data_IF_861898653732
#
_entry.id   IF_861898653732
#
_cell.length_a   1.000
_cell.length_b   1.000
_cell.length_c   1.000
_cell.angle_alpha   90.00
_cell.angle_beta   90.00
_cell.angle_gamma   90.00
#
_symmetry.space_group_name_H-M   'P 1'
#
loop_
_entity.id
_entity.type
_entity.pdbx_description
1 polymer ?
#
# COMPACT_ATOMS: atom_id res chain seq x y z
N UNK A 1 -0.65 4.13 -26.76
CA UNK A 1 -0.10 4.92 -25.37
C UNK A 1 -0.91 4.93 -24.58
N UNK A 2 -0.32 3.59 -23.30
CA UNK A 2 -1.47 3.71 -22.05
C UNK A 2 -1.33 5.09 -21.94
N UNK A 3 -2.77 5.55 -20.89
CA UNK A 3 -2.76 6.71 -20.37
C UNK A 3 -2.10 6.11 -19.35
N UNK A 4 -1.48 6.45 -18.37
CA UNK A 4 -1.23 6.39 -17.18
C UNK A 4 -2.29 7.07 -16.61
N UNK A 5 -2.61 6.94 -15.22
CA UNK A 5 -3.07 8.19 -14.43
C UNK A 5 -2.11 9.27 -13.97
N UNK A 6 -2.18 10.40 -14.02
CA UNK A 6 -1.68 11.35 -13.22
C UNK A 6 -0.79 10.81 -12.03
N UNK A 7 0.28 11.01 -11.43
CA UNK A 7 0.90 10.13 -10.64
C UNK A 7 0.45 11.45 -9.25
N UNK A 8 0.05 10.94 -8.00
CA UNK A 8 -0.36 12.24 -7.28
C UNK A 8 -0.12 11.05 -6.03
N UNK A 9 0.57 11.80 -4.56
CA UNK A 9 0.89 10.59 -3.49
C UNK A 9 -0.32 10.17 -3.30
N UNK A 10 -1.98 10.85 -3.09
CA UNK A 10 -3.10 10.42 -2.65
C UNK A 10 -3.80 9.41 -3.67
N UNK A 11 -3.28 9.24 -4.90
CA UNK A 11 -3.87 8.45 -5.69
C UNK A 11 -2.91 7.23 -5.63
N UNK A 12 -2.01 7.22 -5.52
CA UNK A 12 -1.06 5.60 -4.97
C UNK A 12 -1.60 5.38 -3.35
N UNK A 13 -1.66 6.49 -2.60
CA UNK A 13 -2.87 5.76 -1.36
C UNK A 13 -3.61 5.22 -1.40
N UNK A 14 -4.33 5.92 -2.26
CA UNK A 14 -6.02 4.62 -2.78
C UNK A 14 -6.12 3.80 -2.74
N UNK A 15 -5.07 3.61 -3.99
CA UNK A 15 -5.12 1.70 -4.88
C UNK A 15 -3.93 1.28 -3.96
N UNK A 16 -3.43 1.49 -3.12
CA UNK A 16 -2.46 0.46 -2.34
C UNK A 16 -3.75 0.46 -1.23
N UNK A 17 -4.31 1.26 -0.54
CA UNK A 17 -5.76 0.59 0.14
C UNK A 17 -6.53 0.01 -0.24
N UNK A 18 -7.23 -0.06 -1.79
CA UNK A 18 -8.00 -0.74 -1.83
C UNK A 18 -7.63 -2.37 -1.99
N UNK A 19 -5.71 -2.49 -2.20
CA UNK A 19 -4.99 -3.60 -2.23
C UNK A 19 -4.82 -4.00 -1.02
N UNK A 20 -4.66 -3.13 0.17
CA UNK A 20 -4.51 -3.85 1.66
C UNK A 20 -5.25 -4.20 2.71
N UNK A 21 -6.47 -3.52 2.27
CA UNK A 21 -8.10 -4.19 2.41
C UNK A 21 -8.69 -5.18 1.86
N UNK A 22 -8.12 -5.60 0.59
CA UNK A 22 -8.54 -6.48 -0.12
C UNK A 22 -8.18 -8.18 0.37
N UNK A 23 -8.79 -8.83 1.39
CA UNK A 23 -8.50 -10.33 2.04
C UNK A 23 -7.96 -10.86 0.87
N UNK A 24 -8.37 -11.16 0.31
CA UNK A 24 -7.87 -11.44 -1.24
C UNK A 24 -6.40 -11.40 -1.87
N UNK A 25 -5.53 -10.39 -1.04
CA UNK A 25 -4.05 -9.94 -1.67
C UNK A 25 -3.84 -10.05 -0.39
N UNK A 26 -3.79 -10.90 0.84
CA UNK A 26 -2.90 -11.68 1.76
C UNK A 26 -2.96 -12.96 1.51
N UNK A 27 -1.55 -13.21 2.11
CA UNK A 27 -1.11 -15.19 1.83
C UNK A 27 -2.23 -15.59 3.16
N UNK A 28 -1.94 -14.43 4.17
CA UNK A 28 -2.28 -15.23 5.55
C UNK A 28 -4.25 -15.01 5.92
N UNK A 29 -4.54 -16.04 6.42
CA UNK A 29 -6.24 -15.42 7.20
C UNK A 29 -6.13 -14.27 8.02
N UNK A 30 -7.58 -13.99 8.18
CA UNK A 30 -7.86 -13.16 8.97
C UNK A 30 -7.97 -13.33 10.39
N UNK A 31 -8.47 -14.43 10.48
CA UNK A 31 -8.54 -15.60 11.82
C UNK A 31 -6.81 -15.74 12.42
N UNK A 32 -6.11 -15.71 11.69
CA UNK A 32 -4.85 -15.77 12.55
C UNK A 32 -4.14 -14.46 13.69
N UNK A 33 -5.28 -13.54 12.96
CA UNK A 33 -4.76 -12.37 13.87
C UNK A 33 -5.26 -11.92 14.35
N UNK A 34 -4.74 -11.26 16.00
CA UNK A 34 -5.86 -10.44 17.32
C UNK A 34 -6.65 -9.66 16.88
N UNK A 35 -6.69 -8.75 15.71
CA UNK A 35 -7.81 -8.14 14.91
C UNK A 35 -7.67 -7.82 13.91
N UNK A 36 -8.76 -7.67 13.34
CA UNK A 36 -8.63 -7.29 11.25
C UNK A 36 -7.90 -6.06 10.74
N UNK A 37 -7.52 -5.19 11.92
CA UNK A 37 -6.98 -3.74 11.48
C UNK A 37 -5.17 -4.32 11.16
N UNK A 38 -5.34 -5.24 12.37
CA UNK A 38 -4.03 -6.26 12.20
C UNK A 38 -3.35 -6.93 11.33
N UNK A 39 -4.19 -7.77 10.93
CA UNK A 39 -4.47 -8.11 9.44
C UNK A 39 -4.18 -7.22 8.13
N UNK A 40 -5.17 -6.56 8.05
CA UNK A 40 -4.67 -5.17 7.14
C UNK A 40 -3.53 -4.42 6.91
N UNK A 41 -3.33 -4.12 8.41
CA UNK A 41 -1.39 -3.75 8.31
C UNK A 41 -0.13 -4.58 8.19
N UNK A 42 -0.38 -6.26 8.08
CA UNK A 42 0.63 -6.85 7.72
C UNK A 42 1.32 -6.83 6.78
N UNK A 43 1.18 -6.50 5.49
CA UNK A 43 1.76 -6.42 4.63
C UNK A 43 2.71 -4.83 4.57
N UNK A 44 1.75 -4.13 4.86
CA UNK A 44 2.47 -2.89 4.84
C UNK A 44 3.46 -2.33 6.21
N UNK A 45 3.60 -2.91 6.91
CA UNK A 45 4.29 -3.52 8.34
C UNK A 45 5.66 -4.44 8.13
N UNK A 46 5.49 -4.98 6.87
CA UNK A 46 6.58 -5.79 6.26
C UNK A 46 8.09 -5.08 5.74
N UNK A 47 9.39 -5.68 6.45
CA UNK A 47 10.22 -4.89 5.67
C UNK A 47 10.62 -4.77 4.25
N UNK A 48 10.07 -5.39 3.26
CA UNK A 48 9.70 -5.80 2.38
C UNK A 48 9.08 -4.56 1.53
N UNK A 49 8.27 -4.34 2.09
CA UNK A 49 7.07 -3.42 1.77
C UNK A 49 7.53 -1.93 1.24
N UNK A 50 8.54 -1.20 1.48
CA UNK A 50 9.67 -0.17 0.98
C UNK A 50 9.60 -0.75 -0.87
N UNK A 51 10.41 -1.81 -0.88
CA UNK A 51 10.23 -2.33 -2.33
C UNK A 51 9.37 -2.54 -3.17
N UNK A 52 8.09 -2.77 -2.59
CA UNK A 52 6.76 -2.99 -3.06
C UNK A 52 6.53 -1.81 -3.66
N UNK A 53 6.24 -1.03 -2.89
CA UNK A 53 5.34 0.35 -3.37
C UNK A 53 6.44 1.13 -4.41
N UNK A 54 7.73 1.06 -4.21
CA UNK A 54 8.70 1.48 -5.45
C UNK A 54 8.18 0.99 -6.87
N UNK A 55 8.58 -0.74 -6.63
CA UNK A 55 8.24 -1.21 -8.16
C UNK A 55 6.97 -0.97 -8.10
N UNK A 56 5.81 -0.92 -7.85
CA UNK A 56 4.71 -0.48 -8.02
C UNK A 56 4.29 0.66 -8.47
N UNK A 57 4.72 1.87 -8.29
CA UNK A 57 5.01 3.01 -9.09
C UNK A 57 5.82 2.90 -10.08
N UNK A 58 6.93 2.34 -10.28
CA UNK A 58 7.67 2.30 -11.73
C UNK A 58 6.55 1.53 -12.35
N UNK A 59 5.72 0.37 -12.31
CA UNK A 59 5.02 -0.36 -13.10
C UNK A 59 3.56 0.06 -13.60
N UNK A 60 2.99 0.82 -12.59
CA UNK A 60 1.80 1.32 -12.84
C UNK A 60 1.51 2.98 -12.96
N UNK A 61 3.01 3.22 -12.95
CA UNK A 61 2.88 5.09 -12.81
C UNK A 61 3.93 5.69 -13.91
N UNK A 62 4.96 4.49 -14.08
CA UNK A 62 5.86 4.72 -15.16
C UNK A 62 7.18 5.83 -14.25
N UNK A 63 7.17 6.00 -12.97
CA UNK A 63 7.93 6.72 -11.88
C UNK A 63 8.59 6.25 -11.05
N UNK A 64 9.85 6.58 -11.21
CA UNK A 64 11.05 5.90 -9.78
C UNK A 64 10.31 6.85 -8.91
N UNK A 65 10.50 6.63 -7.73
CA UNK A 65 10.14 7.83 -6.43
C UNK A 65 11.57 7.46 -5.12
N UNK A 66 11.75 8.23 -4.62
CA UNK A 66 12.85 8.39 -3.47
C UNK A 66 12.44 7.75 -2.53
N UNK A 67 13.33 7.06 -1.68
CA UNK A 67 13.11 6.83 -0.53
C UNK A 67 12.30 7.43 0.97
N UNK A 68 12.48 8.75 0.85
CA UNK A 68 11.51 9.74 1.29
C UNK A 68 10.29 9.76 1.31
N UNK A 69 9.72 9.79 -0.12
CA UNK A 69 8.49 9.65 -0.53
C UNK A 69 7.92 8.52 -0.56
N UNK A 70 8.34 7.29 -0.61
CA UNK A 70 8.43 5.94 -0.33
C UNK A 70 7.73 6.06 1.09
N UNK A 71 8.48 5.81 2.39
CA UNK A 71 8.30 5.99 3.45
C UNK A 71 6.63 7.22 3.83
N UNK A 72 6.63 8.11 3.69
CA UNK A 72 5.42 9.06 3.40
C UNK A 72 4.26 8.25 2.85
N UNK A 73 4.33 7.71 1.62
CA UNK A 73 3.53 6.96 1.25
C UNK A 73 2.79 5.85 2.21
N UNK A 74 4.34 4.92 2.26
CA UNK A 74 3.59 4.13 3.59
C UNK A 74 2.92 4.62 4.88
N UNK A 75 3.42 5.63 5.29
CA UNK A 75 3.03 6.56 6.64
C UNK A 75 1.47 6.94 6.63
N UNK A 76 1.27 7.70 5.25
CA UNK A 76 -0.13 7.60 4.80
C UNK A 76 -1.34 6.94 4.68
N UNK A 77 -0.63 5.87 3.83
CA UNK A 77 -1.69 4.58 3.94
C UNK A 77 -1.52 3.59 5.16
N UNK A 78 -0.82 3.74 6.63
CA UNK A 78 -0.81 2.98 7.12
C UNK A 78 -1.98 3.73 8.15
N UNK A 79 -1.91 5.04 8.26
CA UNK A 79 -3.03 5.93 8.73
C UNK A 79 -4.43 5.86 8.33
N UNK A 80 -4.39 5.79 7.09
CA UNK A 80 -5.69 5.74 6.19
C UNK A 80 -5.84 4.31 7.00
N UNK A 81 -5.37 3.34 6.68
CA UNK A 81 -6.10 1.90 6.94
C UNK A 81 -6.44 1.40 7.93
N UNK A 82 -5.79 2.77 9.58
CA UNK A 82 -6.34 2.65 10.73
C UNK A 82 -7.93 3.45 10.94
N UNK A 83 -7.73 4.55 10.34
CA UNK A 83 -9.21 5.22 10.46
C UNK A 83 -10.34 4.91 9.57
N UNK A 84 -10.25 3.73 9.17
CA UNK A 84 -11.36 3.29 8.31
C UNK A 84 -11.36 1.39 8.88
N UNK A 85 -10.96 1.20 9.92
CA UNK A 85 -10.85 -0.08 10.38
C UNK A 85 -11.13 -0.27 11.99
#
# INVERSE_FOLDING_TARGET
MKKFPKFSQETVVDELYEIETSEGCHEDYIEDYETELDFYLSNVMSDTYETYVKEYCSENFDIAISNELTFKIIDDLIDKIKDNN
#
